data_IF_486752636892
#
_entry.id   IF_486752636892
#
_cell.length_a   1.000
_cell.length_b   1.000
_cell.length_c   1.000
_cell.angle_alpha   90.00
_cell.angle_beta   90.00
_cell.angle_gamma   90.00
#
_symmetry.space_group_name_H-M   'P 1'
#
loop_
_entity.id
_entity.type
_entity.pdbx_description
1 polymer ?
#
# COMPACT_ATOMS: atom_id res chain seq x y z
N UNK A 1 18.78 47.46 3.05
CA UNK A 1 18.35 46.59 3.62
C UNK A 1 16.81 46.18 3.76
N UNK A 2 15.97 46.00 2.57
CA UNK A 2 14.82 45.98 2.88
C UNK A 2 14.54 43.99 3.33
N UNK A 3 13.84 43.80 4.62
CA UNK A 3 13.55 42.84 5.11
C UNK A 3 12.22 42.63 4.45
N UNK A 4 11.89 41.71 3.73
CA UNK A 4 10.78 40.95 3.18
C UNK A 4 10.33 39.84 4.11
N UNK A 5 9.41 40.11 4.98
CA UNK A 5 8.73 39.24 6.32
C UNK A 5 7.32 38.63 5.13
N UNK A 6 8.08 37.46 5.05
CA UNK A 6 6.86 36.85 4.38
C UNK A 6 6.17 36.07 4.97
N UNK A 7 5.08 36.50 5.58
CA UNK A 7 4.06 35.69 6.03
C UNK A 7 3.27 34.55 5.44
N UNK A 8 4.02 33.43 5.91
CA UNK A 8 3.48 31.83 4.78
C UNK A 8 1.82 31.95 5.61
N UNK A 9 0.85 32.56 4.99
CA UNK A 9 -0.29 31.87 5.34
C UNK A 9 -0.67 30.68 4.98
N UNK A 10 -0.75 29.68 5.81
CA UNK A 10 -0.81 28.14 5.67
C UNK A 10 -2.57 28.34 5.38
N UNK A 11 -3.10 28.17 4.21
CA UNK A 11 -4.15 27.88 3.15
C UNK A 11 -5.19 27.44 4.27
N UNK A 12 -6.49 27.61 4.47
CA UNK A 12 -7.36 26.84 4.70
C UNK A 12 -8.11 25.66 3.82
N UNK A 13 -7.41 24.66 4.47
CA UNK A 13 -7.67 23.11 3.71
C UNK A 13 -9.54 22.76 3.81
N UNK A 14 -10.01 23.94 3.50
CA UNK A 14 -11.52 23.71 3.20
C UNK A 14 -11.77 22.54 2.95
N UNK A 15 -11.98 21.46 3.71
CA UNK A 15 -12.62 20.10 3.17
C UNK A 15 -13.87 20.07 2.72
N UNK A 16 -14.44 21.26 1.31
CA UNK A 16 -15.39 21.48 0.45
C UNK A 16 -16.05 20.00 0.14
N UNK A 17 -16.92 19.26 0.69
CA UNK A 17 -16.93 18.58 -0.31
C UNK A 17 -17.41 17.13 0.66
N UNK A 18 -16.05 16.96 1.60
CA UNK A 18 -15.86 15.64 2.43
C UNK A 18 -16.63 15.74 3.72
N UNK A 19 -17.15 14.42 4.39
CA UNK A 19 -18.06 14.16 5.46
C UNK A 19 -17.33 14.82 6.66
N UNK A 20 -17.32 15.65 7.38
CA UNK A 20 -16.38 16.25 8.59
C UNK A 20 -16.94 15.28 9.65
N UNK A 21 -17.97 14.45 9.87
CA UNK A 21 -18.55 13.68 11.01
C UNK A 21 -18.51 11.96 10.05
N UNK A 22 -18.35 10.70 10.92
CA UNK A 22 -19.35 9.56 10.44
C UNK A 22 -20.04 9.10 11.25
N UNK A 23 -20.94 8.81 11.03
CA UNK A 23 -22.28 8.57 10.81
C UNK A 23 -22.49 7.13 11.77
N UNK A 24 -21.53 6.51 11.78
CA UNK A 24 -21.33 5.01 11.98
C UNK A 24 -20.99 4.29 13.40
N UNK A 25 -20.43 5.67 13.85
CA UNK A 25 -19.94 5.82 15.27
C UNK A 25 -21.41 5.90 16.43
N UNK A 26 -21.03 5.83 17.73
CA UNK A 26 -21.46 5.53 18.87
C UNK A 26 -21.14 6.83 19.59
N UNK A 27 -21.68 7.44 20.21
CA UNK A 27 -21.42 8.49 20.88
C UNK A 27 -20.27 8.36 21.98
N UNK A 28 -20.12 6.93 22.51
CA UNK A 28 -18.98 7.31 23.12
C UNK A 28 -17.58 7.16 21.93
N UNK A 29 -17.73 6.42 21.07
CA UNK A 29 -16.68 6.26 19.95
C UNK A 29 -16.07 7.31 19.10
N UNK A 30 -17.13 8.66 18.87
CA UNK A 30 -17.10 9.54 18.03
C UNK A 30 -16.15 10.31 19.20
N UNK A 31 -16.35 10.49 20.70
CA UNK A 31 -15.61 11.35 21.47
C UNK A 31 -14.25 10.78 21.78
N UNK A 32 -14.41 8.89 21.58
CA UNK A 32 -12.47 8.61 21.73
C UNK A 32 -11.80 9.26 20.34
N UNK A 33 -12.13 8.77 19.18
CA UNK A 33 -11.81 9.57 17.71
C UNK A 33 -11.68 11.23 18.06
N UNK A 34 -12.15 11.63 18.05
CA UNK A 34 -11.91 13.42 18.24
C UNK A 34 -11.26 13.29 19.07
N UNK A 35 -10.48 13.00 20.13
CA UNK A 35 -9.57 12.81 21.51
C UNK A 35 -8.12 12.68 20.67
N UNK A 36 -8.01 11.58 20.06
CA UNK A 36 -7.08 10.33 19.40
C UNK A 36 -6.25 11.45 17.98
N UNK A 37 -7.53 11.75 17.34
CA UNK A 37 -7.38 12.31 15.99
C UNK A 37 -6.80 13.60 16.02
N UNK A 38 -7.29 14.45 16.81
CA UNK A 38 -7.29 15.74 17.32
C UNK A 38 -5.15 16.36 17.32
N UNK A 39 -5.32 17.37 16.09
CA UNK A 39 -3.59 17.47 15.68
C UNK A 39 -3.10 17.62 16.95
N UNK A 40 -1.53 17.45 17.18
CA UNK A 40 -0.73 17.84 18.40
C UNK A 40 -0.31 19.47 18.50
N UNK A 41 -0.22 19.80 19.31
CA UNK A 41 0.48 21.37 19.53
C UNK A 41 1.47 21.37 20.22
N UNK A 42 2.16 20.40 20.40
CA UNK A 42 3.64 20.19 20.81
C UNK A 42 4.62 18.87 20.14
N UNK A 43 5.29 19.48 19.29
CA UNK A 43 6.05 18.33 18.80
C UNK A 43 7.21 18.40 19.60
N UNK A 44 7.35 18.46 20.44
CA UNK A 44 8.85 18.24 21.61
C UNK A 44 9.07 16.92 21.73
N UNK A 45 8.07 16.32 21.76
CA UNK A 45 8.02 14.75 21.95
C UNK A 45 6.83 14.15 20.99
N UNK A 46 7.17 12.68 20.63
CA UNK A 46 6.22 11.88 19.61
C UNK A 46 4.92 11.63 20.24
N UNK A 47 4.13 11.39 20.15
CA UNK A 47 2.37 11.49 20.18
C UNK A 47 2.39 10.14 20.64
N UNK A 48 1.33 9.84 21.28
CA UNK A 48 0.99 8.01 21.46
C UNK A 48 0.72 7.60 20.41
N UNK A 49 1.19 6.33 19.61
CA UNK A 49 0.66 5.47 18.70
C UNK A 49 0.66 6.58 17.59
N UNK A 50 2.44 7.37 17.69
CA UNK A 50 2.87 8.29 16.13
C UNK A 50 3.32 6.91 15.05
N UNK A 51 3.76 5.92 16.03
CA UNK A 51 4.61 5.23 14.91
C UNK A 51 3.46 3.76 13.95
N UNK A 52 2.17 3.75 14.72
CA UNK A 52 0.99 3.05 14.53
C UNK A 52 0.22 3.36 13.39
N UNK A 53 0.81 4.05 12.22
CA UNK A 53 -0.09 4.62 11.44
C UNK A 53 -0.53 4.08 10.70
N UNK A 54 -0.69 2.73 10.42
CA UNK A 54 -1.91 1.71 10.02
C UNK A 54 -2.68 0.93 11.39
N UNK A 55 -2.80 1.86 12.51
CA UNK A 55 -4.00 1.45 13.57
C UNK A 55 -3.24 0.25 13.97
N UNK A 56 -4.41 -0.79 14.24
CA UNK A 56 -3.90 -1.88 14.76
C UNK A 56 -3.63 -3.02 13.77
N UNK A 57 -3.44 -2.30 12.43
CA UNK A 57 -2.95 -3.81 11.54
C UNK A 57 -1.32 -2.64 11.47
N UNK A 58 -0.84 -2.17 11.72
CA UNK A 58 0.59 -1.51 11.87
C UNK A 58 1.50 -3.05 12.14
N UNK A 59 2.26 -3.18 11.28
CA UNK A 59 3.47 -4.34 11.59
C UNK A 59 4.62 -4.03 12.86
N UNK A 60 4.24 -4.90 13.47
CA UNK A 60 5.40 -4.09 14.63
C UNK A 60 6.70 -5.03 14.65
N UNK A 61 7.02 -6.29 13.23
CA UNK A 61 8.05 -7.08 12.93
C UNK A 61 8.86 -5.98 12.29
N UNK A 62 10.32 -6.67 12.52
CA UNK A 62 11.43 -6.51 12.16
C UNK A 62 11.54 -6.01 10.86
N UNK A 63 12.06 -4.85 10.16
CA UNK A 63 12.06 -4.45 8.81
C UNK A 63 12.39 -5.65 8.00
N UNK A 64 12.64 -6.49 7.44
CA UNK A 64 12.73 -7.26 6.03
C UNK A 64 12.59 -7.04 4.82
N UNK A 65 13.33 -7.83 4.17
CA UNK A 65 12.93 -7.97 2.96
C UNK A 65 11.62 -8.79 2.59
N UNK A 66 11.11 -9.42 3.21
CA UNK A 66 9.55 -9.85 3.72
C UNK A 66 8.32 -9.30 4.02
N UNK A 67 8.43 -7.96 4.50
CA UNK A 67 7.57 -7.17 5.10
C UNK A 67 6.33 -7.52 4.44
N UNK A 68 6.65 -7.01 2.88
CA UNK A 68 4.85 -7.00 2.66
C UNK A 68 4.31 -8.73 2.50
N UNK A 69 5.13 -9.39 2.62
CA UNK A 69 4.90 -10.94 2.66
C UNK A 69 4.34 -11.89 4.13
N UNK A 70 3.77 -10.17 5.03
CA UNK A 70 3.31 -10.87 6.55
C UNK A 70 2.17 -10.40 6.07
N UNK A 71 0.76 -11.10 7.00
CA UNK A 71 -0.43 -10.90 7.20
C UNK A 71 -0.61 -9.42 8.21
N UNK A 72 -1.46 -8.50 7.94
CA UNK A 72 -1.65 -7.61 8.89
C UNK A 72 -2.17 -8.14 10.06
N UNK A 73 -1.72 -8.09 11.62
CA UNK A 73 -1.83 -8.33 12.63
C UNK A 73 -3.08 -8.93 13.42
N UNK A 74 -4.21 -8.24 13.04
CA UNK A 74 -5.41 -7.93 13.14
C UNK A 74 -6.58 -8.73 12.45
N UNK A 75 -6.24 -9.35 11.94
CA UNK A 75 -7.19 -10.12 10.83
C UNK A 75 -7.20 -11.20 11.55
N UNK A 76 -8.11 -11.96 11.34
CA UNK A 76 -8.64 -13.32 11.70
C UNK A 76 -8.37 -14.22 11.27
N UNK A 77 -8.02 -15.72 11.79
CA UNK A 77 -7.32 -17.40 11.10
C UNK A 77 -8.23 -17.46 9.44
N UNK A 78 -9.30 -17.08 9.96
CA UNK A 78 -9.47 -17.58 7.96
C UNK A 78 -8.94 -16.59 7.68
N UNK A 79 -9.48 -15.40 7.25
CA UNK A 79 -8.56 -14.36 6.54
C UNK A 79 -7.16 -14.54 6.12
N UNK A 80 -6.10 -14.93 7.52
CA UNK A 80 -5.17 -15.12 7.15
C UNK A 80 -4.50 -16.37 6.15
N UNK A 81 -5.36 -17.62 6.23
CA UNK A 81 -5.99 -18.47 5.33
C UNK A 81 -5.91 -17.70 3.94
N UNK A 82 -7.07 -16.90 3.78
CA UNK A 82 -7.20 -16.05 2.63
C UNK A 82 -5.55 -15.38 1.72
N UNK A 83 -5.12 -14.81 3.17
CA UNK A 83 -4.15 -14.46 2.81
C UNK A 83 -2.84 -14.93 1.95
N UNK A 84 -2.57 -16.33 2.87
CA UNK A 84 -1.62 -17.43 2.18
C UNK A 84 -1.87 -17.72 1.17
N UNK A 85 -2.97 -18.24 0.92
CA UNK A 85 -3.60 -18.22 -0.55
C UNK A 85 -3.57 -17.48 -1.46
N UNK A 86 -3.71 -16.28 -1.66
CA UNK A 86 -3.36 -15.06 -2.43
C UNK A 86 -1.86 -14.98 -2.78
N UNK A 87 -1.04 -15.06 -1.63
CA UNK A 87 -0.01 -15.44 -1.40
C UNK A 87 0.90 -16.05 -2.66
N UNK A 88 0.37 -17.10 -2.64
CA UNK A 88 0.72 -18.27 -3.10
C UNK A 88 0.57 -18.30 -4.90
N UNK A 89 -0.74 -17.49 -4.94
CA UNK A 89 -1.44 -17.77 -6.49
C UNK A 89 0.02 -16.60 -6.90
N UNK A 90 0.20 -15.43 -6.21
CA UNK A 90 0.55 -14.78 -6.48
C UNK A 90 2.06 -14.92 -6.94
N UNK A 91 2.66 -15.99 -6.24
CA UNK A 91 4.14 -16.31 -6.55
C UNK A 91 4.25 -17.44 -7.76
N UNK A 92 2.94 -17.69 -8.04
CA UNK A 92 2.91 -18.97 -8.74
C UNK A 92 3.13 -19.11 -10.41
N UNK A 93 3.86 -19.46 -10.84
CA UNK A 93 4.21 -19.26 -12.46
C UNK A 93 2.87 -20.36 -13.30
N UNK A 94 2.49 -19.11 -13.76
CA UNK A 94 1.54 -19.59 -15.00
C UNK A 94 1.83 -20.19 -16.24
N UNK A 95 0.93 -21.12 -16.77
CA UNK A 95 1.57 -21.47 -18.05
C UNK A 95 0.51 -21.25 -19.04
N UNK A 96 1.26 -21.02 -20.51
CA UNK A 96 0.65 -20.57 -21.43
C UNK A 96 -0.49 -21.82 -22.46
N UNK A 97 -1.97 -21.31 -22.51
CA UNK A 97 -2.70 -22.05 -22.60
C UNK A 97 -2.97 -22.62 -24.07
N UNK A 98 -3.44 -23.71 -24.26
CA UNK A 98 -3.94 -25.00 -23.49
C UNK A 98 -2.39 -25.79 -23.13
N UNK A 99 -2.90 -25.79 -21.50
CA UNK A 99 -1.61 -26.77 -20.57
C UNK A 99 -2.18 -27.65 -20.16
N UNK A 100 -1.32 -29.13 -20.17
CA UNK A 100 -1.46 -30.47 -19.59
C UNK A 100 -2.02 -30.15 -17.88
N UNK A 101 -1.17 -29.05 -17.14
CA UNK A 101 -1.29 -29.21 -16.18
C UNK A 101 -2.50 -27.51 -15.85
N UNK A 102 -3.62 -28.51 -15.77
CA UNK A 102 -5.07 -27.67 -15.70
C UNK A 102 -4.70 -26.63 -14.26
N UNK A 103 -3.91 -27.21 -12.77
CA UNK A 103 -3.99 -26.01 -11.82
C UNK A 103 -3.75 -24.71 -12.12
N UNK A 104 -2.25 -24.84 -13.74
CA UNK A 104 -1.37 -23.51 -13.35
C UNK A 104 -1.64 -23.04 -15.38
N UNK A 105 -2.71 -23.43 -15.70
CA UNK A 105 -3.24 -22.87 -17.20
C UNK A 105 -3.98 -21.78 -16.88
N UNK A 106 -4.15 -21.15 -18.32
CA UNK A 106 -4.63 -19.86 -18.03
C UNK A 106 -3.78 -18.68 -18.58
N UNK A 107 -2.87 -18.75 -18.52
CA UNK A 107 -1.79 -17.70 -19.13
C UNK A 107 -2.24 -17.21 -20.61
N UNK A 108 -2.35 -16.12 -21.29
CA UNK A 108 -2.83 -15.91 -22.38
C UNK A 108 -1.33 -15.33 -23.20
N UNK A 109 -1.24 -15.55 -24.43
CA UNK A 109 -0.67 -15.42 -25.63
C UNK A 109 0.40 -14.44 -25.32
N UNK A 110 -0.36 -13.14 -24.79
CA UNK A 110 0.87 -11.54 -24.75
C UNK A 110 1.39 -11.57 -23.08
N UNK A 111 2.36 -12.07 -22.67
CA UNK A 111 2.37 -11.60 -20.99
C UNK A 111 4.19 -10.99 -21.32
N UNK A 112 4.05 -10.56 -19.85
CA UNK A 112 5.30 -9.84 -19.97
C UNK A 112 6.68 -10.14 -19.38
N UNK A 113 5.36 -11.46 -17.77
CA UNK A 113 5.74 -12.74 -17.33
C UNK A 113 5.27 -13.28 -16.84
N UNK A 114 5.29 -14.70 -16.42
CA UNK A 114 4.63 -15.68 -16.22
C UNK A 114 3.80 -15.94 -14.78
N UNK A 115 4.45 -14.80 -13.94
CA UNK A 115 4.19 -14.41 -12.12
C UNK A 115 4.14 -13.47 -11.45
N UNK A 116 3.07 -13.02 -10.87
CA UNK A 116 3.17 -11.55 -10.47
C UNK A 116 4.42 -11.29 -9.66
N UNK A 117 4.73 -11.76 -8.61
CA UNK A 117 5.85 -11.94 -8.08
C UNK A 117 7.48 -11.26 -8.92
N UNK A 118 7.18 -11.92 -10.56
CA UNK A 118 8.83 -12.11 -11.21
C UNK A 118 8.70 -10.53 -11.52
N UNK A 119 7.74 -9.79 -11.25
CA UNK A 119 7.66 -8.06 -11.26
C UNK A 119 7.53 -7.24 -10.12
N UNK A 120 6.80 -8.12 -9.09
CA UNK A 120 7.07 -7.81 -7.71
C UNK A 120 7.32 -8.41 -6.84
N UNK A 121 8.76 -8.48 -6.86
CA UNK A 121 9.80 -9.34 -5.92
C UNK A 121 9.25 -9.11 -4.59
N UNK A 122 9.38 -10.05 -4.20
CA UNK A 122 9.03 -10.36 -2.39
C UNK A 122 7.36 -9.25 -2.37
N UNK A 123 6.52 -9.75 -2.96
CA UNK A 123 5.38 -8.48 -2.72
C UNK A 123 5.60 -7.12 -3.07
N UNK A 124 6.51 -6.52 -3.18
CA UNK A 124 7.06 -5.17 -3.30
C UNK A 124 6.66 -4.56 -4.64
N UNK A 125 7.23 -2.88 -4.58
CA UNK A 125 7.52 -2.52 -5.87
C UNK A 125 8.42 -3.18 -6.65
N UNK A 126 7.65 -2.99 -8.21
CA UNK A 126 8.84 -3.22 -9.52
C UNK A 126 9.71 -2.34 -8.93
N UNK A 127 11.37 -3.02 -9.54
CA UNK A 127 12.73 -2.20 -9.47
C UNK A 127 12.59 -1.99 -10.65
N UNK A 128 12.97 -0.42 -10.64
CA UNK A 128 13.52 0.63 -12.19
C UNK A 128 14.65 -0.30 -12.66
N UNK A 129 14.67 -0.27 -14.58
CA UNK A 129 16.03 -0.54 -15.11
C UNK A 129 17.00 0.30 -14.33
N UNK A 130 18.28 -0.80 -13.68
CA UNK A 130 19.36 -0.16 -13.59
C UNK A 130 20.77 0.34 -14.38
N UNK A 131 21.54 0.60 -15.08
CA UNK A 131 22.70 0.52 -15.61
C UNK A 131 22.51 -0.55 -17.08
N UNK A 132 21.40 -0.51 -17.57
CA UNK A 132 21.85 -1.21 -19.05
C UNK A 132 21.05 -2.42 -18.47
N UNK A 133 21.14 -2.82 -17.63
CA UNK A 133 19.68 -4.22 -16.86
C UNK A 133 18.75 -4.29 -17.18
N UNK A 134 17.94 -5.49 -18.03
CA UNK A 134 16.50 -5.42 -18.23
C UNK A 134 15.76 -5.54 -17.13
N UNK A 135 14.33 -4.57 -17.19
CA UNK A 135 13.64 -5.24 -15.61
C UNK A 135 12.25 -5.52 -16.21
N UNK A 136 11.58 -6.91 -15.86
CA UNK A 136 10.79 -6.92 -16.83
C UNK A 136 9.41 -5.72 -15.53
N UNK A 137 9.51 -5.50 -14.84
CA UNK A 137 9.17 -4.56 -13.90
C UNK A 137 8.24 -3.18 -14.20
N UNK A 138 8.85 -2.42 -15.46
CA UNK A 138 8.65 -1.33 -15.92
C UNK A 138 7.68 -1.59 -17.20
N UNK A 139 6.87 -0.98 -17.75
CA UNK A 139 5.72 -0.76 -18.97
C UNK A 139 5.85 0.66 -18.95
N UNK A 140 6.31 1.27 -20.16
CA UNK A 140 6.09 2.46 -20.68
C UNK A 140 5.70 2.15 -22.03
N UNK A 141 4.13 2.87 -22.13
CA UNK A 141 3.30 2.83 -23.26
C UNK A 141 4.06 4.51 -24.00
N UNK A 142 3.90 3.77 -24.87
CA UNK A 142 4.16 5.45 -26.14
C UNK A 142 3.22 5.54 -27.28
N UNK A 143 2.65 6.87 -26.96
CA UNK A 143 1.45 7.10 -27.53
C UNK A 143 2.09 7.86 -28.86
N UNK A 144 1.36 7.87 -30.21
CA UNK A 144 1.85 8.65 -31.20
C UNK A 144 0.50 10.06 -30.98
N UNK A 145 0.67 11.06 -31.65
CA UNK A 145 -0.52 12.32 -31.65
C UNK A 145 -1.87 11.18 -32.77
N UNK A 146 -2.95 11.28 -32.31
CA UNK A 146 -3.64 10.86 -32.57
C UNK A 146 -4.31 11.46 -34.30
#
# INVERSE_FOLDING_TARGET
MLALSASAMAGETGSAGLAASRTDLTPKDEARVLAVTRPTTDFSKPEPFELMQGGAGTSRKDPSRDAFSQPAANITFEEEGNFKLGNALFRKNWVSSPSSTQASDGLGPLFNERACQNCHLKDGRGRPPEGGAASPSIFLRLARDA
#
